data_IF_892727718418
#
_entry.id   IF_892727718418
#
_cell.length_a   1.000
_cell.length_b   1.000
_cell.length_c   1.000
_cell.angle_alpha   90.00
_cell.angle_beta   90.00
_cell.angle_gamma   90.00
#
_symmetry.space_group_name_H-M   'P 1'
#
loop_
_entity.id
_entity.type
_entity.pdbx_description
1 polymer ?
#
# COMPACT_ATOMS: atom_id res chain seq x y z
N UNK A 1 8.66 -21.26 -7.90
CA UNK A 1 9.95 -20.75 -6.95
C UNK A 1 11.14 -21.47 -7.55
N UNK A 2 11.04 -22.72 -8.02
CA UNK A 2 12.13 -23.17 -9.19
C UNK A 2 13.17 -22.33 -9.73
N UNK A 3 12.73 -21.20 -10.47
CA UNK A 3 13.19 -20.04 -11.22
C UNK A 3 14.52 -19.27 -10.62
N UNK A 4 14.28 -19.02 -9.17
CA UNK A 4 15.13 -18.17 -8.71
C UNK A 4 16.94 -18.10 -8.59
N UNK A 5 17.05 -19.44 -8.82
CA UNK A 5 18.53 -19.93 -8.30
C UNK A 5 19.39 -19.59 -9.69
N UNK A 6 18.23 -19.77 -10.75
CA UNK A 6 19.05 -19.18 -12.34
C UNK A 6 19.03 -17.67 -12.52
N UNK A 7 18.55 -17.25 -11.59
CA UNK A 7 18.44 -15.46 -11.83
C UNK A 7 20.19 -14.57 -11.50
N UNK A 8 20.60 -14.52 -12.56
CA UNK A 8 22.02 -13.74 -12.27
C UNK A 8 21.23 -12.43 -11.60
N UNK A 9 21.94 -12.03 -10.49
CA UNK A 9 21.65 -11.01 -9.66
C UNK A 9 22.66 -10.04 -10.36
N UNK A 10 22.12 -8.84 -10.78
CA UNK A 10 22.81 -7.66 -11.07
C UNK A 10 23.43 -7.12 -10.37
N UNK A 11 24.82 -6.51 -10.81
CA UNK A 11 25.70 -6.37 -9.86
C UNK A 11 25.22 -5.39 -8.83
N UNK A 12 25.91 -5.12 -7.63
CA UNK A 12 26.06 -4.37 -6.81
C UNK A 12 25.92 -2.82 -7.39
N UNK A 13 24.66 -2.12 -7.14
CA UNK A 13 24.36 -1.08 -7.30
C UNK A 13 24.28 0.71 -5.87
N UNK A 14 25.30 0.62 -6.07
CA UNK A 14 24.39 2.23 -4.99
C UNK A 14 23.41 2.47 -4.95
N UNK A 15 22.52 2.94 -3.90
CA UNK A 15 21.51 3.77 -4.32
C UNK A 15 21.61 5.22 -4.81
N UNK A 16 22.68 5.86 -4.62
CA UNK A 16 22.75 7.03 -5.42
C UNK A 16 22.76 6.56 -6.77
N UNK A 17 23.67 5.42 -7.50
CA UNK A 17 23.37 5.27 -9.04
C UNK A 17 22.28 4.80 -9.15
N UNK A 18 21.52 4.21 -8.31
CA UNK A 18 20.18 3.73 -9.06
C UNK A 18 19.13 5.00 -8.62
N UNK A 19 19.19 5.93 -7.56
CA UNK A 19 18.81 7.11 -7.62
C UNK A 19 18.94 7.87 -9.39
N UNK A 20 20.18 8.40 -9.75
CA UNK A 20 20.56 8.93 -10.64
C UNK A 20 20.33 8.20 -12.30
N UNK A 21 20.02 6.97 -12.64
CA UNK A 21 20.08 6.27 -13.24
C UNK A 21 17.56 6.58 -13.55
N UNK A 22 17.46 6.15 -12.44
CA UNK A 22 15.83 6.66 -12.59
C UNK A 22 15.51 8.30 -12.40
N UNK A 23 15.81 9.02 -12.28
CA UNK A 23 16.22 10.63 -12.96
C UNK A 23 16.22 10.64 -14.41
N UNK A 24 16.87 9.43 -15.02
CA UNK A 24 16.95 9.58 -16.50
C UNK A 24 15.76 9.09 -17.33
N UNK A 25 15.00 8.29 -16.32
CA UNK A 25 13.61 7.62 -17.13
C UNK A 25 13.08 7.75 -17.11
N UNK A 26 12.32 8.58 -18.82
CA UNK A 26 11.37 9.23 -18.76
C UNK A 26 9.57 9.10 -18.56
N UNK A 27 9.54 7.44 -17.88
CA UNK A 27 8.54 7.41 -17.29
C UNK A 27 8.31 7.52 -15.78
N UNK A 28 9.65 7.24 -15.10
CA UNK A 28 10.11 7.62 -13.80
C UNK A 28 9.76 9.22 -13.38
N UNK A 29 10.36 10.15 -14.66
CA UNK A 29 9.73 11.87 -14.20
C UNK A 29 8.35 12.06 -14.47
N UNK A 30 7.75 11.49 -15.40
CA UNK A 30 5.86 11.70 -15.70
C UNK A 30 5.34 11.14 -14.49
N UNK A 31 5.97 9.59 -14.27
CA UNK A 31 5.18 9.19 -12.64
C UNK A 31 5.41 10.24 -11.41
N UNK A 32 6.54 10.89 -11.26
CA UNK A 32 6.98 11.52 -10.40
C UNK A 32 6.02 13.03 -10.73
N UNK A 33 5.83 13.36 -11.42
CA UNK A 33 5.43 14.95 -11.94
C UNK A 33 3.72 14.61 -11.67
N UNK A 34 3.31 13.46 -11.72
CA UNK A 34 1.76 12.84 -11.62
C UNK A 34 1.60 12.82 -9.84
N UNK A 35 2.47 12.89 -9.23
CA UNK A 35 2.26 12.51 -7.81
C UNK A 35 2.86 13.61 -6.86
N UNK A 36 3.46 13.94 -7.31
CA UNK A 36 3.46 15.91 -7.05
C UNK A 36 2.81 16.70 -7.51
N UNK A 37 1.87 16.83 -8.33
CA UNK A 37 0.70 17.52 -8.90
C UNK A 37 -0.30 16.56 -7.55
N UNK A 38 -0.57 15.75 -7.49
CA UNK A 38 -1.57 15.24 -6.33
C UNK A 38 -1.40 15.42 -4.81
N UNK A 39 0.00 16.00 -4.66
CA UNK A 39 0.88 16.33 -3.10
C UNK A 39 1.31 14.76 -2.71
N UNK A 40 1.94 14.03 -3.05
CA UNK A 40 2.50 12.94 -3.24
C UNK A 40 4.11 13.30 -3.34
N UNK A 41 4.67 12.49 -2.68
CA UNK A 41 6.19 12.47 -2.75
C UNK A 41 6.91 11.39 -2.97
N UNK A 42 7.21 11.21 -4.74
CA UNK A 42 7.68 9.94 -4.99
C UNK A 42 9.00 9.69 -4.98
N UNK A 43 9.95 8.86 -4.60
CA UNK A 43 11.34 8.57 -4.31
C UNK A 43 11.81 7.14 -4.49
N UNK A 44 12.46 6.96 -5.16
CA UNK A 44 13.13 5.48 -4.99
C UNK A 44 12.90 4.56 -3.47
N UNK A 45 13.15 4.97 -2.39
CA UNK A 45 12.54 4.19 -1.61
C UNK A 45 11.13 4.53 -1.18
N UNK A 46 10.29 5.12 -1.97
CA UNK A 46 8.84 4.45 -2.15
C UNK A 46 8.23 2.81 -2.73
N UNK A 47 9.15 2.66 -3.55
CA UNK A 47 9.04 0.94 -4.06
C UNK A 47 9.20 0.11 -2.30
N UNK A 48 10.47 0.26 -1.30
CA UNK A 48 10.15 -0.28 -0.40
C UNK A 48 8.81 0.17 0.97
N UNK A 49 8.56 1.32 0.93
CA UNK A 49 7.19 1.31 1.40
C UNK A 49 6.01 0.82 0.60
N UNK A 50 5.56 0.64 -0.43
CA UNK A 50 5.15 -0.43 -1.10
C UNK A 50 5.11 -1.54 -0.57
N UNK A 51 6.32 -2.02 -1.00
CA UNK A 51 6.35 -3.45 -0.38
C UNK A 51 6.23 -4.10 1.05
N UNK A 52 6.10 -2.93 2.16
CA UNK A 52 5.49 -2.81 3.25
C UNK A 52 4.08 -3.04 2.95
N UNK A 53 3.67 -1.89 2.91
CA UNK A 53 2.08 -1.52 2.51
C UNK A 53 1.02 -2.90 1.98
N UNK A 54 1.94 -3.63 0.75
CA UNK A 54 1.06 -4.44 0.15
C UNK A 54 1.59 -5.47 0.76
N UNK A 55 2.07 -5.88 1.69
CA UNK A 55 2.81 -7.23 2.35
C UNK A 55 1.62 -7.35 3.61
N UNK A 56 1.15 -5.63 4.19
CA UNK A 56 -0.07 -5.57 5.21
C UNK A 56 -1.54 -5.87 4.29
N UNK A 57 -1.18 -5.53 3.19
CA UNK A 57 -2.73 -5.71 2.50
C UNK A 57 -3.08 -7.40 2.38
N UNK A 58 -1.52 -7.70 2.21
CA UNK A 58 -1.97 -9.53 1.38
C UNK A 58 -1.78 -10.27 3.35
N UNK A 59 -1.68 -9.50 4.12
CA UNK A 59 -2.17 -10.62 5.74
C UNK A 59 -0.91 -10.99 5.94
N UNK A 60 -0.09 -10.69 5.41
CA UNK A 60 1.77 -11.23 5.45
C UNK A 60 2.10 -11.09 6.95
N UNK A 61 2.32 -11.71 7.55
CA UNK A 61 3.07 -11.57 9.13
C UNK A 61 3.64 -10.46 9.42
N UNK A 62 3.95 -9.89 10.14
CA UNK A 62 4.72 -8.71 10.56
C UNK A 62 6.42 -9.01 10.53
N UNK A 63 6.49 -10.34 11.37
CA UNK A 63 7.72 -10.56 11.44
C UNK A 63 8.42 -11.18 10.18
N UNK A 64 7.80 -11.97 9.37
CA UNK A 64 8.39 -12.32 7.85
C UNK A 64 8.15 -10.95 6.94
N UNK A 65 7.69 -10.27 7.09
CA UNK A 65 7.75 -8.69 6.04
C UNK A 65 9.21 -8.16 6.98
N UNK A 66 8.96 -7.92 8.35
CA UNK A 66 10.31 -7.35 8.82
C UNK A 66 11.57 -8.04 8.28
N UNK A 67 11.41 -9.43 8.28
CA UNK A 67 12.76 -10.51 7.72
C UNK A 67 13.26 -10.11 6.30
N UNK A 68 12.11 -9.87 5.55
CA UNK A 68 11.82 -9.83 3.97
C UNK A 68 12.86 -8.24 3.70
N UNK A 69 12.60 -7.32 4.78
CA UNK A 69 13.01 -5.96 4.80
C UNK A 69 14.05 -5.85 5.36
N UNK A 70 14.86 -6.87 5.82
CA UNK A 70 15.99 -6.78 7.08
C UNK A 70 16.15 -5.63 7.79
N UNK A 71 14.91 -5.52 8.54
CA UNK A 71 15.15 -4.84 9.96
C UNK A 71 14.03 -5.06 11.07
N UNK A 72 14.54 -4.97 12.32
CA UNK A 72 13.71 -4.90 13.19
C UNK A 72 12.57 -4.51 13.48
N UNK A 73 11.71 -5.57 14.09
CA UNK A 73 10.37 -4.58 14.31
C UNK A 73 9.64 -3.33 14.88
N UNK A 74 10.91 -3.11 15.71
CA UNK A 74 10.72 -1.31 16.47
C UNK A 74 10.85 -0.79 15.26
N UNK A 75 11.82 -0.78 14.15
CA UNK A 75 12.51 -0.12 13.38
C UNK A 75 11.27 0.15 12.18
N UNK A 76 10.30 -1.44 11.87
CA UNK A 76 9.39 -0.98 10.93
C UNK A 76 8.35 -0.39 11.74
N UNK A 77 7.69 -0.39 13.01
CA UNK A 77 6.96 0.28 14.03
C UNK A 77 7.05 1.59 13.27
N UNK A 78 8.56 2.24 14.02
CA UNK A 78 8.54 3.83 13.53
C UNK A 78 8.22 3.78 12.37
N UNK A 79 9.04 3.07 11.63
CA UNK A 79 8.85 4.01 9.67
C UNK A 79 7.26 3.22 9.28
N UNK A 80 6.72 2.64 9.82
CA UNK A 80 4.83 2.31 9.39
C UNK A 80 3.81 3.23 9.99
N UNK A 81 4.14 3.60 11.01
CA UNK A 81 3.34 4.40 12.19
C UNK A 81 2.39 5.30 11.73
N UNK A 82 2.90 5.99 10.91
CA UNK A 82 2.06 7.24 10.10
C UNK A 82 0.84 6.29 8.92
N UNK A 83 1.29 5.74 8.25
CA UNK A 83 0.94 4.02 7.41
C UNK A 83 -0.56 3.19 7.69
N UNK A 84 -0.36 3.03 9.06
CA UNK A 84 -0.97 2.07 10.12
C UNK A 84 -2.42 2.84 10.50
N UNK A 85 -2.24 4.27 11.12
CA UNK A 85 -3.13 4.75 11.38
C UNK A 85 -4.29 5.44 10.17
N UNK A 86 -3.40 6.15 8.79
CA UNK A 86 -4.11 5.80 7.60
C UNK A 86 -5.03 4.25 7.37
N UNK A 87 -4.65 3.52 7.34
CA UNK A 87 -5.16 2.07 7.09
C UNK A 87 -6.36 1.87 7.61
N UNK A 88 -5.85 1.74 9.14
CA UNK A 88 -7.06 2.10 10.32
C UNK A 88 -8.53 3.21 10.43
N UNK A 89 -8.03 4.46 9.95
CA UNK A 89 -9.17 5.46 9.50
C UNK A 89 -9.94 4.73 8.28
N UNK A 90 -9.37 4.27 7.34
CA UNK A 90 -10.07 3.58 5.79
C UNK A 90 -11.05 2.41 5.97
N UNK A 91 -10.15 1.78 6.97
CA UNK A 91 -11.06 0.53 7.17
C UNK A 91 -12.16 0.77 8.21
N UNK A 92 -12.48 2.13 9.29
CA UNK A 92 -13.53 2.50 9.82
C UNK A 92 -14.47 3.11 9.10
N UNK A 93 -13.83 3.81 8.45
CA UNK A 93 -14.69 4.63 7.04
C UNK A 93 -15.33 3.92 6.13
N UNK A 94 -14.87 2.64 5.47
CA UNK A 94 -15.48 1.50 4.94
C UNK A 94 -16.16 0.49 5.71
N UNK A 95 -16.31 -0.03 6.89
CA UNK A 95 -17.07 0.01 7.74
C UNK A 95 -18.66 0.82 7.88
N UNK A 96 -17.83 1.88 8.24
CA UNK A 96 -19.28 2.78 8.55
C UNK A 96 -20.33 2.75 7.04
N UNK A 97 -19.09 3.57 6.04
CA UNK A 97 -20.19 3.10 4.96
C UNK A 97 -21.06 1.94 4.45
N UNK A 98 -20.45 0.65 4.76
CA UNK A 98 -21.38 -0.53 4.42
C UNK A 98 -22.39 -0.86 5.67
N UNK A 99 -21.87 -0.10 6.62
CA UNK A 99 -23.14 0.16 7.47
C UNK A 99 -24.60 0.70 7.44
N UNK A 100 -24.15 1.69 6.69
CA UNK A 100 -25.18 3.23 6.54
C UNK A 100 -26.06 2.41 4.73
N UNK A 101 -25.35 1.78 4.05
CA UNK A 101 -26.08 1.12 2.83
C UNK A 101 -26.62 -0.06 3.34
N UNK A 102 -26.57 -0.67 4.08
CA UNK A 102 -27.08 -2.19 4.59
C UNK A 102 -28.32 -1.53 5.51
N UNK A 103 -28.44 -0.65 6.27
CA UNK A 103 -29.33 0.12 6.64
C UNK A 103 -30.24 0.52 5.35
N UNK A 104 -30.03 1.66 4.43
CA UNK A 104 -30.92 1.84 3.80
C UNK A 104 -31.61 0.60 2.87
N UNK A 105 -30.77 -0.20 2.36
CA UNK A 105 -31.22 -1.56 1.76
C UNK A 105 -32.48 -2.16 2.29
N UNK A 106 -32.21 -2.08 4.12
CA UNK A 106 -33.38 -2.75 4.87
C UNK A 106 -34.86 -2.03 4.82
N UNK A 107 -34.52 -0.63 4.88
CA UNK A 107 -35.34 0.71 5.05
C UNK A 107 -36.16 0.25 3.59
N UNK A 108 -35.58 0.24 2.43
CA UNK A 108 -36.30 0.35 1.31
C UNK A 108 -36.94 -0.96 1.17
N UNK A 109 -36.66 -2.42 1.67
CA UNK A 109 -37.25 -3.41 1.11
C UNK A 109 -38.57 -3.37 2.42
N UNK A 110 -38.60 -2.86 3.90
CA UNK A 110 -39.86 -2.65 4.59
C UNK A 110 -40.43 -1.97 4.16
N UNK A 111 -39.81 -0.73 3.16
CA UNK A 111 -41.37 0.24 3.13
C UNK A 111 -41.66 -0.79 1.45
N UNK A 112 -41.11 -1.62 0.28
CA UNK A 112 -41.87 -2.33 -0.69
C UNK A 112 -42.58 -3.27 -0.03
N UNK A 113 -42.25 -3.69 1.36
CA UNK A 113 -43.28 -5.10 1.96
C UNK A 113 -44.48 -4.30 2.55
N UNK A 114 -44.29 -3.23 3.20
CA UNK A 114 -45.67 -2.04 3.53
C UNK A 114 -46.29 -2.12 2.26
N UNK A 115 -46.13 -1.40 0.89
CA UNK A 115 -46.77 -1.51 -0.37
C UNK A 115 -47.52 -2.20 -0.73
N UNK A 116 -47.30 -3.70 0.10
CA UNK A 116 -48.00 -5.15 -0.53
C UNK A 116 -48.70 -5.48 -0.21
N UNK A 117 -49.14 -4.99 1.12
CA UNK A 117 -50.01 -5.55 2.38
C UNK A 117 -51.26 -4.01 2.12
#
# INVERSE_FOLDING_TARGET
LEKWDELEWPPTISGKSLGAKLRLMPYWQELKAKYEAEGEWLRPYSFRDTFSVRSHDLEIETTLVCAAMGHSMEVHRRSYRTHEAKTIRKAYERASENRQASRSKRQQQSAELEELV
#
